data_IF_245484229999
#
_entry.id   IF_245484229999
#
_cell.length_a   1.000
_cell.length_b   1.000
_cell.length_c   1.000
_cell.angle_alpha   90.00
_cell.angle_beta   90.00
_cell.angle_gamma   90.00
#
_symmetry.space_group_name_H-M   'P 1'
#
loop_
_entity.id
_entity.type
_entity.pdbx_description
1 polymer ?
#
# COMPACT_ATOMS: atom_id res chain seq x y z
N UNK A 1 6.65 -48.04 60.29
CA UNK A 1 7.90 -49.16 60.20
C UNK A 1 8.96 -48.94 60.58
N UNK A 2 10.07 -48.99 61.06
CA UNK A 2 11.18 -48.82 61.77
C UNK A 2 11.94 -48.72 60.48
N UNK A 3 13.63 -48.36 59.79
CA UNK A 3 14.56 -47.67 61.06
C UNK A 3 15.72 -46.63 60.38
N UNK A 4 16.10 -45.87 60.85
CA UNK A 4 17.53 -44.95 60.78
C UNK A 4 18.34 -45.79 59.58
N UNK A 5 19.41 -45.05 59.14
CA UNK A 5 20.70 -44.74 59.26
C UNK A 5 21.75 -43.93 58.19
N UNK A 6 22.19 -42.56 58.37
CA UNK A 6 23.50 -42.31 58.35
C UNK A 6 24.53 -42.81 57.19
N UNK A 7 25.48 -41.95 56.40
CA UNK A 7 26.72 -41.31 56.32
C UNK A 7 26.87 -42.66 55.78
N UNK A 8 27.82 -42.11 54.29
CA UNK A 8 29.09 -42.17 53.98
C UNK A 8 29.69 -41.81 52.89
N UNK A 9 30.69 -40.86 52.81
CA UNK A 9 31.44 -40.45 51.71
C UNK A 9 32.31 -41.07 51.34
N UNK A 10 32.63 -40.62 49.87
CA UNK A 10 33.87 -41.34 49.27
C UNK A 10 34.47 -40.18 47.60
N UNK A 11 34.56 -39.58 47.65
CA UNK A 11 35.31 -39.65 47.24
C UNK A 11 36.53 -39.21 45.73
N UNK A 12 37.05 -38.35 45.01
CA UNK A 12 37.83 -37.99 44.10
C UNK A 12 37.44 -37.58 42.62
N UNK A 13 37.48 -36.58 42.34
CA UNK A 13 38.52 -35.55 41.65
C UNK A 13 38.24 -35.57 39.86
N UNK A 14 38.19 -34.73 39.68
CA UNK A 14 38.88 -34.38 38.42
C UNK A 14 37.93 -34.51 36.49
N UNK A 15 37.92 -33.17 36.26
CA UNK A 15 37.91 -32.76 34.88
C UNK A 15 36.06 -32.29 34.92
N UNK A 16 35.55 -31.34 34.60
CA UNK A 16 36.01 -30.24 33.60
C UNK A 16 35.04 -31.01 32.37
N UNK A 17 34.12 -30.34 32.34
CA UNK A 17 33.41 -29.90 31.13
C UNK A 17 32.00 -29.45 31.22
N UNK A 18 31.79 -28.16 31.11
CA UNK A 18 30.61 -27.90 30.78
C UNK A 18 29.91 -28.51 29.17
N UNK A 19 28.55 -28.85 29.52
CA UNK A 19 28.04 -27.56 28.35
C UNK A 19 26.39 -27.36 28.39
N UNK A 20 25.93 -26.35 28.07
CA UNK A 20 24.78 -26.03 27.35
C UNK A 20 23.20 -25.51 28.06
N UNK A 21 23.93 -24.31 28.62
CA UNK A 21 22.38 -23.51 29.11
C UNK A 21 21.59 -23.56 27.61
N UNK A 22 20.67 -24.04 27.95
CA UNK A 22 19.22 -24.33 27.59
C UNK A 22 19.18 -22.51 26.94
N UNK A 23 19.59 -22.48 25.67
CA UNK A 23 18.79 -20.64 24.95
C UNK A 23 17.12 -21.32 24.76
N UNK A 24 16.57 -20.88 25.48
CA UNK A 24 15.33 -20.78 25.24
C UNK A 24 15.17 -20.34 24.42
N UNK A 25 14.83 -20.50 22.72
CA UNK A 25 15.08 -19.48 21.64
C UNK A 25 13.52 -18.38 21.99
N UNK A 26 13.57 -17.37 22.33
CA UNK A 26 12.36 -16.62 22.53
C UNK A 26 11.47 -16.21 20.70
N UNK A 27 10.68 -17.55 20.49
CA UNK A 27 9.48 -17.14 19.80
C UNK A 27 8.96 -16.31 20.80
N UNK A 28 9.08 -14.97 20.11
CA UNK A 28 8.53 -13.76 20.49
C UNK A 28 7.11 -13.70 19.99
N UNK A 29 6.32 -14.40 20.86
CA UNK A 29 4.48 -13.98 20.83
C UNK A 29 4.44 -12.65 20.23
N UNK A 30 4.19 -12.25 19.30
CA UNK A 30 3.63 -10.93 19.05
C UNK A 30 2.31 -10.49 20.22
N UNK A 31 2.41 -9.59 21.07
CA UNK A 31 1.36 -9.43 21.41
C UNK A 31 0.37 -9.16 21.29
N UNK A 32 -1.49 -9.58 21.30
CA UNK A 32 -2.32 -8.87 20.87
C UNK A 32 -2.39 -8.07 19.96
N UNK A 33 -2.11 -6.91 20.70
CA UNK A 33 -2.02 -5.75 20.09
C UNK A 33 -0.89 -5.38 19.01
N UNK A 34 0.45 -5.78 19.14
CA UNK A 34 0.98 -6.34 17.82
C UNK A 34 0.73 -6.78 16.63
N UNK A 35 -0.41 -7.92 16.86
CA UNK A 35 -0.30 -9.08 15.94
C UNK A 35 -2.14 -8.08 15.31
N UNK A 36 -2.87 -6.77 15.97
CA UNK A 36 -3.79 -5.96 15.63
C UNK A 36 -2.96 -4.75 15.05
N UNK A 37 -1.67 -4.55 15.00
CA UNK A 37 -0.84 -3.13 13.80
C UNK A 37 -0.77 -3.72 13.00
N UNK A 38 -0.56 -4.88 12.39
CA UNK A 38 0.31 -5.95 11.43
C UNK A 38 -0.42 -5.85 10.11
N UNK A 39 -0.16 -5.30 9.29
CA UNK A 39 -0.96 -5.89 8.04
C UNK A 39 -1.05 -7.09 7.60
N UNK A 40 -2.29 -7.63 7.41
CA UNK A 40 -2.21 -9.24 7.02
C UNK A 40 -2.92 -9.06 5.93
N UNK A 41 -2.53 -8.78 4.23
CA UNK A 41 -3.37 -9.62 3.74
C UNK A 41 -3.88 -10.37 3.04
N UNK A 42 -5.70 -10.62 2.83
CA UNK A 42 -6.34 -11.24 2.71
C UNK A 42 -5.68 -12.13 1.23
N UNK A 43 -5.80 -13.31 0.67
CA UNK A 43 -5.71 -14.17 -0.45
C UNK A 43 -5.72 -13.54 -1.84
N UNK A 44 -7.09 -12.97 -1.46
CA UNK A 44 -7.58 -12.06 -3.04
C UNK A 44 -6.56 -10.74 -3.04
N UNK A 45 -6.40 -10.05 -1.85
CA UNK A 45 -5.45 -8.77 -1.75
C UNK A 45 -3.59 -9.61 -2.21
N UNK A 46 -3.43 -10.68 -1.81
CA UNK A 46 -1.30 -10.85 -2.12
C UNK A 46 -1.86 -11.21 -3.49
N UNK A 47 -3.40 -11.88 -4.17
CA UNK A 47 -3.03 -12.38 -5.24
C UNK A 47 -3.01 -11.05 -6.58
N UNK A 48 -3.74 -10.20 -5.95
CA UNK A 48 -3.96 -8.89 -6.69
C UNK A 48 -2.04 -8.35 -6.76
N UNK A 49 -1.52 -7.70 -5.46
CA UNK A 49 -0.99 -7.50 -5.20
C UNK A 49 0.36 -8.47 -6.08
N UNK A 50 0.52 -9.94 -6.59
CA UNK A 50 1.37 -10.33 -7.38
C UNK A 50 1.27 -10.45 -8.56
N UNK A 51 0.09 -10.07 -8.95
CA UNK A 51 -0.12 -9.70 -10.44
C UNK A 51 0.45 -8.23 -10.78
N UNK A 52 0.05 -7.43 -10.02
CA UNK A 52 0.26 -5.85 -9.94
C UNK A 52 1.87 -5.02 -9.77
N UNK A 53 2.66 -5.73 -8.88
CA UNK A 53 3.39 -5.27 -7.81
C UNK A 53 4.88 -5.11 -8.66
N UNK A 54 5.78 -4.92 -8.87
CA UNK A 54 7.30 -4.99 -9.27
C UNK A 54 7.61 -6.20 -9.02
N UNK A 55 8.18 -6.95 -9.71
CA UNK A 55 8.79 -8.37 -9.90
C UNK A 55 9.91 -8.72 -8.97
N UNK A 56 10.64 -7.28 -7.94
CA UNK A 56 11.26 -7.49 -7.07
C UNK A 56 10.19 -7.91 -5.49
N UNK A 57 9.36 -7.26 -5.56
CA UNK A 57 8.35 -6.76 -4.59
C UNK A 57 7.52 -8.62 -3.95
N UNK A 58 7.60 -9.72 -5.07
CA UNK A 58 6.80 -10.46 -5.12
C UNK A 58 7.26 -11.45 -4.09
N UNK A 59 6.04 -12.27 -3.23
CA UNK A 59 6.51 -13.23 -2.36
C UNK A 59 7.18 -12.19 -1.01
N UNK A 60 7.19 -11.07 -1.06
CA UNK A 60 8.17 -10.63 0.28
C UNK A 60 7.22 -10.11 1.28
N UNK A 61 7.35 -9.91 2.60
CA UNK A 61 6.40 -10.30 3.81
C UNK A 61 5.59 -8.48 3.37
N UNK A 62 4.34 -8.80 3.08
CA UNK A 62 3.56 -7.35 3.41
C UNK A 62 3.67 -6.39 4.10
N UNK A 63 3.89 -6.20 5.37
CA UNK A 63 4.28 -5.57 6.42
C UNK A 63 5.80 -4.63 5.77
N UNK A 64 6.67 -5.51 5.50
CA UNK A 64 7.96 -4.65 5.32
C UNK A 64 8.14 -3.95 4.12
N UNK A 65 7.30 -4.64 2.81
CA UNK A 65 7.10 -3.89 2.07
C UNK A 65 6.11 -2.21 2.13
N UNK A 66 5.46 -2.41 2.71
CA UNK A 66 4.70 -0.95 3.25
C UNK A 66 5.58 0.00 3.72
N UNK A 67 6.30 -0.65 5.10
CA UNK A 67 6.79 0.44 5.79
C UNK A 67 8.29 0.61 4.56
N UNK A 68 8.99 -0.17 3.87
CA UNK A 68 9.71 0.61 3.26
C UNK A 68 9.27 1.32 2.21
N UNK A 69 8.07 0.92 1.79
CA UNK A 69 7.50 2.05 0.42
C UNK A 69 6.94 3.22 1.19
N UNK A 70 6.70 3.50 2.47
CA UNK A 70 6.34 4.60 3.19
C UNK A 70 7.17 5.63 3.41
N UNK A 71 8.81 4.96 3.46
CA UNK A 71 9.89 5.60 4.05
C UNK A 71 10.64 5.90 2.68
N UNK A 72 9.95 5.43 1.65
CA UNK A 72 10.88 5.47 0.55
C UNK A 72 10.38 7.10 -0.08
N UNK A 73 11.88 7.51 -1.34
CA UNK A 73 11.75 8.83 -1.40
C UNK A 73 10.82 8.83 -2.61
N UNK A 74 10.31 7.90 -3.76
CA UNK A 74 9.51 8.40 -4.77
C UNK A 74 7.76 8.56 -3.53
N UNK A 75 7.94 8.02 -2.28
CA UNK A 75 6.50 8.39 -1.92
C UNK A 75 6.57 10.01 -1.33
N UNK A 76 5.70 10.53 -2.33
CA UNK A 76 5.81 11.79 -2.72
C UNK A 76 4.27 12.96 -1.70
N UNK A 77 3.36 11.69 -1.18
CA UNK A 77 2.22 12.10 -1.02
C UNK A 77 2.22 11.43 0.47
N UNK A 78 1.09 11.79 1.24
CA UNK A 78 1.08 11.51 2.92
C UNK A 78 0.02 9.58 2.53
N UNK A 79 1.55 9.05 2.62
CA UNK A 79 1.21 7.43 2.79
C UNK A 79 0.75 7.06 3.98
N UNK A 80 -0.17 7.51 4.47
CA UNK A 80 -1.05 6.81 5.65
C UNK A 80 -1.10 5.26 5.41
N UNK A 81 -1.00 4.60 6.59
CA UNK A 81 -0.80 3.23 6.61
C UNK A 81 -2.32 2.58 5.76
N UNK A 82 -3.92 3.46 5.65
CA UNK A 82 -4.55 3.02 5.18
C UNK A 82 -4.22 3.00 3.41
N UNK A 83 -3.63 4.26 3.43
CA UNK A 83 -3.69 4.67 1.42
C UNK A 83 -2.75 3.55 1.26
N UNK A 84 -1.61 3.20 1.96
CA UNK A 84 -0.62 2.01 1.59
C UNK A 84 -1.03 0.81 1.57
N UNK A 85 -2.13 0.37 2.15
CA UNK A 85 -2.98 -0.97 2.31
C UNK A 85 -3.74 -0.82 1.28
N UNK A 86 -3.79 -0.05 0.53
CA UNK A 86 -5.22 -0.13 -0.34
C UNK A 86 -4.20 -0.02 -2.12
N UNK A 87 -3.19 0.79 -1.71
CA UNK A 87 -2.09 1.00 -2.50
C UNK A 87 -1.99 -0.35 -3.15
N UNK A 88 -1.36 -1.97 -2.34
CA UNK A 88 -0.53 -2.53 -2.30
C UNK A 88 -1.55 -3.58 -3.44
N UNK A 89 -2.99 -3.94 -3.04
CA UNK A 89 -3.65 -4.60 -4.04
C UNK A 89 -4.00 -3.88 -5.09
N UNK A 90 -4.17 -2.49 -5.50
CA UNK A 90 -4.72 -1.37 -5.92
C UNK A 90 -6.07 -1.13 -6.20
N UNK A 91 -6.67 -1.07 -5.14
CA UNK A 91 -8.08 -1.03 -4.33
C UNK A 91 -8.05 0.46 -4.80
N UNK A 92 -8.70 0.64 -6.03
CA UNK A 92 -9.35 2.22 -6.46
C UNK A 92 -10.53 2.30 -6.62
N UNK A 93 -11.25 3.08 -6.61
CA UNK A 93 -12.93 3.49 -6.97
C UNK A 93 -13.85 2.72 -5.42
N UNK A 94 -14.65 2.01 -6.11
CA UNK A 94 -15.60 1.40 -4.72
C UNK A 94 -14.88 0.79 -3.70
N UNK A 95 -13.47 0.46 -4.04
CA UNK A 95 -13.09 0.38 -3.05
C UNK A 95 -11.62 1.21 -1.92
N UNK A 96 -12.43 2.29 -1.97
CA UNK A 96 -11.91 3.23 -1.63
C UNK A 96 -10.86 4.28 -1.76
N UNK A 97 -9.90 3.83 -2.56
CA UNK A 97 -8.70 4.47 -3.05
C UNK A 97 -8.88 5.59 -4.15
N UNK A 98 -8.64 6.54 -4.12
CA UNK A 98 -8.44 7.75 -5.19
C UNK A 98 -7.40 8.23 -5.40
N UNK A 99 -7.03 8.12 -6.99
CA UNK A 99 -6.06 9.00 -7.56
C UNK A 99 -5.87 10.48 -6.44
N UNK A 100 -6.58 10.95 -6.17
CA UNK A 100 -6.17 12.12 -5.05
C UNK A 100 -5.60 12.01 -3.44
N UNK A 101 -5.89 10.67 -3.45
CA UNK A 101 -4.61 10.43 -1.94
C UNK A 101 -3.20 10.32 -2.59
N UNK A 102 -2.83 10.19 -3.33
CA UNK A 102 -1.54 10.61 -4.37
C UNK A 102 -0.96 12.05 -4.67
N UNK A 103 -2.24 12.76 -4.03
CA UNK A 103 -1.68 14.48 -4.43
C UNK A 103 -0.52 14.61 -3.55
N UNK A 104 0.08 15.34 -4.67
CA UNK A 104 1.68 15.86 -3.47
C UNK A 104 1.59 16.59 -1.97
N UNK A 105 2.07 15.56 -1.48
CA UNK A 105 2.49 16.49 0.10
C UNK A 105 3.33 17.01 0.54
N UNK A 106 3.12 18.29 1.15
CA UNK A 106 4.23 19.45 1.41
C UNK A 106 3.98 19.39 2.59
N UNK A 107 4.81 18.78 3.56
CA UNK A 107 4.99 18.80 5.05
C UNK A 107 4.89 20.19 5.61
N UNK A 108 6.01 21.12 5.02
CA UNK A 108 5.89 22.69 5.85
C UNK A 108 4.66 23.41 5.33
N UNK A 109 3.60 22.76 4.86
CA UNK A 109 2.50 23.38 4.51
C UNK A 109 1.17 22.60 5.34
N UNK A 110 1.53 21.77 5.55
CA UNK A 110 0.22 20.48 5.86
C UNK A 110 0.39 20.47 7.08
N UNK A 111 1.44 20.73 7.86
CA UNK A 111 1.73 20.21 9.60
C UNK A 111 1.21 20.63 10.54
N UNK A 112 -0.48 21.19 10.45
CA UNK A 112 -0.97 21.15 11.72
C UNK A 112 -2.70 20.74 12.02
N UNK A 113 -3.32 20.06 10.63
CA UNK A 113 -4.38 19.25 10.74
C UNK A 113 -4.28 17.98 10.11
N UNK A 114 -3.84 17.64 9.45
CA UNK A 114 -3.43 15.97 8.48
C UNK A 114 -3.16 14.95 9.28
N UNK A 115 -1.76 15.19 10.30
CA UNK A 115 -0.83 14.23 11.52
C UNK A 115 -1.85 14.01 12.35
N UNK A 116 -2.41 14.58 12.81
CA UNK A 116 -2.81 14.69 14.49
C UNK A 116 -4.30 13.78 14.66
N UNK A 117 -3.54 12.21 14.15
CA UNK A 117 -4.61 10.94 14.82
C UNK A 117 -4.59 9.76 14.07
N UNK A 118 -3.80 9.77 13.38
CA UNK A 118 -3.49 8.79 12.43
C UNK A 118 -2.05 8.22 12.74
N UNK A 119 -2.32 6.86 13.63
CA UNK A 119 -0.66 5.83 13.40
C UNK A 119 -0.28 5.53 12.69
N UNK A 120 1.13 5.86 12.50
CA UNK A 120 1.63 5.92 11.06
C UNK A 120 2.52 4.75 11.05
N UNK A 121 2.36 4.06 11.45
CA UNK A 121 3.24 2.30 12.00
C UNK A 121 2.29 1.71 12.35
N UNK A 122 0.48 1.54 12.66
CA UNK A 122 -0.01 0.84 12.77
C UNK A 122 -0.74 0.40 11.35
N UNK A 123 -0.68 -0.58 10.24
CA UNK A 123 -1.03 -1.01 9.29
C UNK A 123 -2.38 -1.63 9.43
N UNK A 124 -3.17 -1.99 10.91
CA UNK A 124 -4.02 -3.01 10.84
C UNK A 124 -5.24 -2.29 10.23
N UNK A 125 -6.13 -3.31 10.34
CA UNK A 125 -7.47 -2.46 9.31
C UNK A 125 -8.36 -1.70 10.31
N UNK A 126 -8.15 -1.22 11.49
CA UNK A 126 -8.68 -0.20 12.54
C UNK A 126 -8.52 0.87 12.10
N UNK A 127 -7.63 1.48 11.56
CA UNK A 127 -7.29 2.59 10.72
C UNK A 127 -7.67 3.04 9.64
N UNK A 128 -9.43 3.56 9.53
CA UNK A 128 -10.24 3.96 8.62
C UNK A 128 -9.43 4.94 7.58
N UNK A 129 -9.61 4.30 6.50
CA UNK A 129 -9.14 5.81 4.88
C UNK A 129 -10.29 7.09 5.08
N UNK A 130 -9.22 8.20 5.63
CA UNK A 130 -9.91 9.61 5.50
C UNK A 130 -10.04 9.82 3.88
N UNK A 131 -11.01 10.59 4.18
CA UNK A 131 -11.77 10.78 2.20
C UNK A 131 -10.28 11.59 1.77
N UNK A 132 -10.26 11.68 0.28
CA UNK A 132 -9.21 12.45 -0.03
C UNK A 132 -9.79 13.84 -0.12
N UNK A 133 -8.73 14.93 -0.21
CA UNK A 133 -8.75 16.26 -0.73
C UNK A 133 -9.32 16.68 -1.95
N UNK A 134 -10.68 16.37 -2.38
CA UNK A 134 -10.74 17.00 -3.61
C UNK A 134 -10.12 18.30 -4.34
N UNK A 135 -9.99 17.50 -5.79
CA UNK A 135 -9.29 18.67 -6.82
C UNK A 135 -9.76 19.95 -6.74
N UNK A 136 -9.12 20.72 -6.80
CA UNK A 136 -9.21 22.25 -7.01
C UNK A 136 -9.11 22.96 -8.41
N UNK A 137 -8.55 22.24 -9.12
CA UNK A 137 -8.01 22.40 -10.81
C UNK A 137 -7.55 21.14 -11.53
N UNK A 138 -7.39 21.15 -12.57
CA UNK A 138 -7.13 19.91 -13.35
C UNK A 138 -5.70 19.64 -13.52
N UNK A 139 -4.95 20.74 -12.74
CA UNK A 139 -3.15 20.98 -12.56
C UNK A 139 -3.08 19.82 -11.52
N UNK A 140 -4.35 19.82 -10.55
CA UNK A 140 -4.44 18.86 -9.39
C UNK A 140 -4.19 17.27 -9.68
N UNK A 141 -5.03 17.20 -10.57
CA UNK A 141 -5.23 16.04 -10.99
C UNK A 141 -3.77 15.25 -11.58
N UNK A 142 -3.37 16.30 -12.30
CA UNK A 142 -2.28 16.05 -13.60
C UNK A 142 -1.08 16.27 -12.13
N UNK A 143 -1.03 16.77 -10.92
CA UNK A 143 0.13 16.21 -10.17
C UNK A 143 0.13 15.11 -9.46
N UNK A 144 -1.18 14.64 -9.48
CA UNK A 144 -1.62 13.40 -8.35
C UNK A 144 -1.00 12.41 -8.98
N UNK A 145 -1.34 12.36 -10.77
CA UNK A 145 -0.88 11.35 -11.84
C UNK A 145 0.58 11.28 -11.74
N UNK A 146 1.25 12.42 -11.48
CA UNK A 146 2.96 12.78 -11.37
C UNK A 146 3.17 12.00 -9.74
N UNK A 147 2.60 12.09 -9.25
CA UNK A 147 2.75 11.32 -7.95
C UNK A 147 2.85 9.96 -8.01
N UNK A 148 1.56 9.52 -8.27
CA UNK A 148 1.16 7.87 -8.51
C UNK A 148 2.31 7.56 -9.42
N UNK A 149 2.82 7.92 -10.34
CA UNK A 149 3.49 7.47 -11.60
C UNK A 149 4.97 7.59 -10.85
N UNK A 150 5.45 8.59 -9.78
CA UNK A 150 6.86 8.28 -9.29
C UNK A 150 6.40 7.16 -8.02
N UNK A 151 5.77 6.96 -7.67
CA UNK A 151 5.34 6.05 -7.00
C UNK A 151 5.52 4.54 -7.65
N UNK A 152 4.57 4.22 -8.69
CA UNK A 152 4.31 3.23 -9.47
C UNK A 152 6.04 2.64 -10.24
N UNK A 153 6.28 3.44 -10.93
CA UNK A 153 8.04 3.50 -11.42
C UNK A 153 8.59 2.09 -10.14
N UNK A 154 8.79 2.52 -8.89
CA UNK A 154 9.22 1.31 -7.99
C UNK A 154 8.41 0.17 -7.64
N UNK A 155 6.70 0.35 -7.49
CA UNK A 155 6.22 -0.50 -6.53
C UNK A 155 5.31 -1.31 -7.91
N UNK A 156 5.65 -0.69 -8.64
CA UNK A 156 4.27 -1.76 -9.66
C UNK A 156 4.85 -2.27 -10.91
N UNK A 157 4.41 -3.33 -11.32
CA UNK A 157 5.14 -3.69 -12.85
C UNK A 157 5.12 -2.68 -13.97
N UNK A 158 6.02 -2.58 -14.61
CA UNK A 158 6.05 -2.02 -15.77
C UNK A 158 5.27 -1.65 -16.90
N UNK A 159 4.00 -2.85 -16.82
CA UNK A 159 3.15 -2.36 -17.35
C UNK A 159 1.74 -2.23 -16.62
N UNK A 160 1.92 -1.75 -15.41
CA UNK A 160 1.01 -1.69 -14.81
C UNK A 160 1.36 0.53 -14.93
N UNK A 161 2.59 0.43 -14.59
CA UNK A 161 3.08 1.71 -14.65
C UNK A 161 2.87 2.36 -15.94
N UNK A 162 2.57 1.58 -16.96
CA UNK A 162 2.26 2.29 -18.57
C UNK A 162 0.60 2.10 -18.73
N UNK A 163 -0.22 1.63 -17.77
CA UNK A 163 -1.57 1.73 -17.70
C UNK A 163 -1.69 3.10 -16.87
N UNK A 164 -1.08 3.28 -16.00
CA UNK A 164 -1.03 4.76 -14.86
C UNK A 164 -0.63 5.33 -16.24
N UNK A 165 0.19 5.23 -16.73
CA UNK A 165 1.11 6.58 -17.94
C UNK A 165 -0.02 7.08 -19.16
N UNK A 166 -0.60 5.89 -19.42
CA UNK A 166 -1.72 6.48 -20.35
C UNK A 166 -2.81 7.45 -19.93
N UNK A 167 -3.54 7.18 -18.51
CA UNK A 167 -4.35 8.04 -17.83
C UNK A 167 -3.84 9.45 -17.74
N UNK A 168 -2.47 9.37 -17.24
CA UNK A 168 -1.77 10.73 -16.85
C UNK A 168 -1.62 11.39 -18.29
N UNK A 169 -1.29 10.76 -19.62
CA UNK A 169 -0.63 11.40 -20.57
C UNK A 169 -1.97 12.46 -21.45
N UNK A 170 -3.17 11.32 -21.07
CA UNK A 170 -4.23 11.99 -21.58
C UNK A 170 -5.07 13.29 -20.57
N UNK A 171 -4.65 12.63 -19.49
CA UNK A 171 -4.87 14.11 -17.95
C UNK A 171 -4.04 15.15 -18.28
N UNK A 172 -2.47 15.30 -19.05
CA UNK A 172 -1.97 16.77 -19.31
C UNK A 172 -2.07 17.49 -20.60
N UNK A 173 -2.47 16.45 -21.54
CA UNK A 173 -3.40 17.04 -22.76
C UNK A 173 -4.84 17.54 -23.14
N UNK A 174 -5.73 16.74 -21.82
CA UNK A 174 -6.57 17.48 -21.54
C UNK A 174 -6.94 18.96 -21.14
N UNK A 175 -5.90 19.36 -19.81
CA UNK A 175 -5.59 20.08 -19.21
C UNK A 175 -4.59 21.38 -19.96
N UNK A 176 -4.49 20.87 -21.45
CA UNK A 176 -3.91 21.72 -22.69
C UNK A 176 -4.77 22.47 -22.85
N UNK A 177 -5.70 21.52 -23.77
CA UNK A 177 -6.86 21.47 -24.49
C UNK A 177 -8.18 22.45 -24.04
N UNK A 178 -8.72 21.70 -22.86
CA UNK A 178 -10.03 22.13 -22.21
C UNK A 178 -10.22 23.10 -20.92
N UNK A 179 -10.87 23.86 -21.29
CA UNK A 179 -11.14 24.33 -19.74
C UNK A 179 -12.24 24.34 -18.78
N UNK A 180 -12.19 23.27 -18.33
CA UNK A 180 -13.66 21.93 -17.69
C UNK A 180 -13.89 23.15 -16.44
N UNK A 181 -15.28 23.51 -16.03
CA UNK A 181 -15.66 23.99 -15.16
C UNK A 181 -15.17 23.37 -13.55
N UNK A 182 -15.80 24.01 -12.28
CA UNK A 182 -15.19 23.39 -11.31
C UNK A 182 -15.88 21.97 -10.86
N UNK A 183 -16.95 21.84 -11.27
CA UNK A 183 -17.77 20.42 -11.10
C UNK A 183 -17.66 19.57 -11.91
N UNK A 184 -16.84 19.76 -13.05
CA UNK A 184 -16.37 18.71 -13.49
C UNK A 184 -15.09 18.24 -13.12
N UNK A 185 -13.87 18.91 -12.57
CA UNK A 185 -13.23 18.04 -11.78
C UNK A 185 -13.10 16.91 -11.11
N UNK A 186 -14.15 16.99 -10.25
CA UNK A 186 -14.92 16.05 -9.57
C UNK A 186 -15.01 14.53 -10.47
N UNK A 187 -16.08 14.66 -11.25
CA UNK A 187 -16.64 14.06 -12.15
C UNK A 187 -15.02 13.25 -12.81
N UNK A 188 -14.05 14.12 -13.49
CA UNK A 188 -12.69 13.32 -13.86
C UNK A 188 -11.81 12.77 -12.74
N UNK A 189 -12.16 12.86 -11.70
CA UNK A 189 -11.41 12.12 -10.74
C UNK A 189 -12.12 10.63 -10.55
N UNK A 190 -13.68 11.21 -10.39
CA UNK A 190 -14.59 9.69 -10.67
C UNK A 190 -14.10 9.00 -11.53
N UNK A 191 -14.42 8.96 -13.30
CA UNK A 191 -14.00 8.72 -13.71
C UNK A 191 -12.52 8.21 -14.15
N UNK A 192 -11.66 8.41 -14.18
CA UNK A 192 -9.97 8.27 -13.78
C UNK A 192 -10.52 6.77 -12.77
N UNK A 193 -10.81 7.48 -11.46
CA UNK A 193 -11.20 6.41 -10.46
C UNK A 193 -11.91 5.11 -10.72
N UNK A 194 -12.54 5.08 -11.69
CA UNK A 194 -13.56 3.70 -12.18
C UNK A 194 -12.64 3.05 -13.38
N UNK A 195 -11.50 3.85 -13.78
CA UNK A 195 -11.14 3.14 -15.02
C UNK A 195 -9.93 2.38 -14.06
N UNK A 196 -9.33 3.32 -13.25
CA UNK A 196 -7.98 2.20 -12.17
C UNK A 196 -8.76 1.28 -11.05
N UNK A 197 -9.72 1.38 -10.87
CA UNK A 197 -10.96 0.13 -10.32
C UNK A 197 -11.14 -1.07 -11.36
N UNK A 198 -11.58 -0.47 -12.48
CA UNK A 198 -11.68 -1.22 -14.01
C UNK A 198 -10.61 -2.39 -13.81
N UNK A 199 -9.84 -1.60 -14.01
CA UNK A 199 -8.32 -1.93 -14.44
C UNK A 199 -8.00 -3.33 -13.19
N UNK A 200 -8.59 -3.02 -11.94
CA UNK A 200 -8.16 -4.04 -10.62
C UNK A 200 -9.15 -5.17 -11.41
N UNK A 201 -10.46 -5.06 -11.66
CA UNK A 201 -11.37 -6.02 -11.81
C UNK A 201 -11.07 -6.84 -13.29
N UNK A 202 -10.23 -6.85 -13.78
CA UNK A 202 -9.84 -7.79 -15.17
C UNK A 202 -8.28 -8.07 -14.91
N UNK A 203 -8.06 -7.90 -14.02
CA UNK A 203 -7.00 -8.49 -13.47
C UNK A 203 -7.25 -9.36 -12.53
N UNK A 204 -8.75 -9.39 -12.09
CA UNK A 204 -8.89 -10.61 -11.41
C UNK A 204 -9.97 -11.66 -12.42
N UNK A 205 -10.23 -11.26 -13.35
CA UNK A 205 -11.23 -12.02 -14.60
C UNK A 205 -10.49 -12.70 -15.34
N UNK A 206 -8.99 -12.01 -16.02
CA UNK A 206 -8.07 -12.19 -16.79
C UNK A 206 -6.86 -12.18 -16.68
N UNK A 207 -5.90 -11.36 -16.80
CA UNK A 207 -4.99 -11.24 -16.07
C UNK A 207 -4.18 -9.54 -16.24
N UNK A 208 -2.67 -9.59 -15.94
CA UNK A 208 -2.52 -7.58 -16.17
C UNK A 208 -2.16 -7.55 -17.88
N UNK A 209 -2.14 -8.14 -18.67
CA UNK A 209 -1.91 -7.87 -19.95
C UNK A 209 -3.45 -7.54 -20.58
N UNK A 210 -4.02 -8.00 -20.14
CA UNK A 210 -5.16 -7.94 -20.91
C UNK A 210 -6.34 -6.60 -19.94
N UNK A 211 -5.61 -6.59 -19.10
CA UNK A 211 -6.09 -5.46 -17.83
C UNK A 211 -5.67 -4.30 -18.23
N UNK A 212 -4.52 -4.24 -18.91
CA UNK A 212 -3.41 -2.91 -19.46
C UNK A 212 -4.36 -2.26 -20.63
N UNK A 213 -5.20 -3.00 -21.02
CA UNK A 213 -6.23 -2.59 -22.68
C UNK A 213 -7.02 -1.33 -22.11
N UNK A 214 -7.75 -1.08 -20.93
CA UNK A 214 -8.03 -0.24 -20.17
C UNK A 214 -7.57 0.76 -20.35
N UNK A 215 -6.51 0.88 -20.70
CA UNK A 215 -5.38 2.19 -21.02
C UNK A 215 -5.87 3.31 -22.55
N UNK A 216 -6.24 2.50 -22.97
CA UNK A 216 -7.09 2.84 -24.34
C UNK A 216 -8.21 3.57 -24.52
N UNK A 217 -9.07 3.33 -23.23
CA UNK A 217 -10.31 3.80 -22.95
C UNK A 217 -9.99 5.15 -22.40
N UNK A 218 -8.61 5.29 -21.68
CA UNK A 218 -8.67 7.26 -21.69
C UNK A 218 -8.90 8.09 -23.05
N UNK A 219 -9.93 7.76 -23.62
CA UNK A 219 -10.25 8.68 -24.11
C UNK A 219 -11.48 9.94 -24.32
N UNK A 220 -11.40 11.06 -25.28
CA UNK A 220 -12.80 12.29 -24.63
C UNK A 220 -14.12 11.76 -25.15
N UNK A 221 -13.76 10.29 -25.90
CA UNK A 221 -15.45 10.17 -26.34
C UNK A 221 -15.93 9.02 -25.49
N UNK A 222 -15.46 8.88 -24.00
CA UNK A 222 -16.01 8.21 -23.23
C UNK A 222 -17.03 8.87 -22.34
N UNK A 223 -18.06 7.77 -23.01
CA UNK A 223 -20.04 8.23 -22.60
C UNK A 223 -19.79 8.66 -21.00
N UNK A 224 -19.00 8.13 -19.83
CA UNK A 224 -18.57 8.16 -18.26
C UNK A 224 -18.07 9.87 -18.30
N UNK A 225 -17.97 10.10 -19.37
CA UNK A 225 -16.85 11.43 -18.95
C UNK A 225 -17.96 12.69 -19.25
N UNK A 226 -19.46 12.12 -20.47
CA UNK A 226 -20.52 13.30 -20.64
C UNK A 226 -21.60 12.99 -19.77
N UNK A 227 -22.01 12.43 -19.07
CA UNK A 227 -23.09 12.35 -18.19
C UNK A 227 -23.05 12.89 -16.72
#
# INVERSE_FOLDING_TARGET
>A
RRLRKRTRDSDEDGSGLLPADDIDNPTLSLSSDAQASSFRPSQMERYVHNAVAHPSLRGKNAQAILESVQQGHQTQFLATPPVLRLAYDFSFHVRGLSLMHFRRFMEKLEQQPTMSGVNMTNFGRVNSLHPATPPRTVSDIVEAFNTLLLFADRFYSPLVYSFIKAGATFMEKYAVLSRPDPATYNMLVFWVNSKLGKFRSEVIATNVQTAALIGNEFARNDDHLME
#
